data_IF_506159896021
#
_entry.id   IF_506159896021
#
_cell.length_a   1.000
_cell.length_b   1.000
_cell.length_c   1.000
_cell.angle_alpha   90.00
_cell.angle_beta   90.00
_cell.angle_gamma   90.00
#
_symmetry.space_group_name_H-M   'P 1'
#
loop_
_entity.id
_entity.type
_entity.pdbx_description
1 polymer ?
#
# COMPACT_ATOMS: atom_id res chain seq x y z
N UNK A 1 7.29 -20.75 -15.70
CA UNK A 1 7.47 -20.97 -14.18
C UNK A 1 8.13 -20.00 -13.85
N UNK A 2 7.62 -19.15 -13.18
CA UNK A 2 8.24 -18.07 -11.84
C UNK A 2 7.91 -18.34 -10.98
N UNK A 3 9.33 -18.92 -10.43
CA UNK A 3 9.49 -19.41 -8.98
C UNK A 3 9.83 -17.70 -8.24
N UNK A 4 8.58 -16.84 -8.24
CA UNK A 4 8.36 -15.48 -7.09
C UNK A 4 9.11 -16.23 -6.07
N UNK A 5 10.30 -15.26 -5.61
CA UNK A 5 10.63 -15.64 -4.61
C UNK A 5 10.29 -15.87 -3.13
N UNK A 6 10.32 -16.94 -2.42
CA UNK A 6 9.38 -16.71 -1.11
C UNK A 6 10.07 -15.42 -0.32
N UNK A 7 11.30 -15.52 -0.64
CA UNK A 7 12.10 -14.51 0.40
C UNK A 7 11.51 -13.17 0.45
N UNK A 8 10.76 -12.63 -0.95
CA UNK A 8 10.08 -11.19 -0.55
C UNK A 8 9.15 -11.42 -0.11
N UNK A 9 8.49 -12.25 -0.07
CA UNK A 9 7.46 -12.31 0.70
C UNK A 9 7.68 -12.54 2.38
N UNK A 10 8.59 -12.73 2.95
CA UNK A 10 8.90 -12.89 4.28
C UNK A 10 9.46 -11.51 4.98
N UNK A 11 9.58 -10.49 4.22
CA UNK A 11 10.18 -9.56 4.75
C UNK A 11 8.85 -8.22 4.56
N UNK A 12 7.85 -8.24 3.61
CA UNK A 12 6.62 -7.80 3.68
C UNK A 12 5.70 -7.29 4.44
N UNK A 13 5.40 -8.81 5.22
CA UNK A 13 5.35 -9.16 6.72
C UNK A 13 5.74 -8.00 7.90
N UNK A 14 6.98 -7.51 7.77
CA UNK A 14 7.56 -6.38 8.62
C UNK A 14 7.59 -5.32 8.29
N UNK A 15 7.08 -5.21 7.18
CA UNK A 15 6.46 -3.53 6.19
C UNK A 15 5.89 -2.79 7.16
N UNK A 16 5.91 -1.97 8.00
CA UNK A 16 5.14 -1.35 8.56
C UNK A 16 3.60 -0.68 7.67
N UNK A 17 4.04 -0.50 6.44
CA UNK A 17 2.94 -0.34 5.21
C UNK A 17 1.83 -1.18 4.96
N UNK A 18 2.64 -2.28 5.08
CA UNK A 18 1.88 -3.59 4.67
C UNK A 18 0.82 -4.14 5.83
N UNK A 19 1.59 -3.85 7.01
CA UNK A 19 0.55 -3.91 8.26
C UNK A 19 -0.53 -2.72 8.64
N UNK A 20 -0.25 -1.71 8.50
CA UNK A 20 -1.10 -0.36 8.23
C UNK A 20 -2.29 -0.71 7.06
N UNK A 21 -1.92 -0.94 6.15
CA UNK A 21 -2.71 -1.16 4.73
C UNK A 21 -3.47 -2.80 5.23
N UNK A 22 -3.08 -3.47 5.43
CA UNK A 22 -3.44 -5.13 5.82
C UNK A 22 -4.60 -4.64 7.53
N UNK A 23 -4.60 -3.63 8.01
CA UNK A 23 -5.23 -3.22 9.33
C UNK A 23 -6.36 -2.08 8.71
N UNK A 24 -6.46 -2.06 7.66
CA UNK A 24 -7.44 -0.61 7.18
C UNK A 24 -8.46 -1.89 7.27
N UNK A 25 -9.74 -0.96 7.61
CA UNK A 25 -10.91 -1.19 8.14
C UNK A 25 -12.31 -0.69 6.66
N UNK A 26 -12.93 -1.12 6.23
CA UNK A 26 -13.75 -0.92 4.81
C UNK A 26 -14.43 0.57 5.55
N UNK A 27 -14.26 1.92 4.56
CA UNK A 27 -14.49 3.09 4.82
C UNK A 27 -13.14 3.60 5.25
N UNK A 28 -12.19 3.44 5.80
CA UNK A 28 -10.91 4.01 5.95
C UNK A 28 -9.71 4.44 5.48
N UNK A 29 -9.26 5.14 5.45
CA UNK A 29 -8.25 5.62 5.16
C UNK A 29 -7.01 6.05 6.02
N UNK A 30 -6.07 5.22 5.18
CA UNK A 30 -4.57 5.91 4.93
C UNK A 30 -3.76 6.43 4.56
N UNK A 31 -3.34 7.52 5.34
CA UNK A 31 -2.29 8.90 4.81
C UNK A 31 -1.14 8.27 4.80
N UNK A 32 0.02 7.96 3.28
CA UNK A 32 1.25 8.07 3.18
C UNK A 32 1.79 8.52 3.19
N UNK A 33 1.48 10.01 2.53
CA UNK A 33 2.36 11.29 2.79
C UNK A 33 1.73 12.33 2.60
N UNK A 34 2.49 13.41 2.53
CA UNK A 34 1.23 14.69 2.30
C UNK A 34 0.19 14.95 0.74
N UNK A 35 0.85 13.93 -0.31
CA UNK A 35 0.44 13.93 -1.22
C UNK A 35 -0.17 12.55 -1.46
N UNK A 36 -0.04 11.47 -1.22
CA UNK A 36 -0.98 10.41 -1.33
C UNK A 36 -1.53 9.61 -0.22
N UNK A 37 -2.95 8.97 -0.22
CA UNK A 37 -3.82 8.82 1.06
C UNK A 37 -4.03 7.55 0.04
N UNK A 38 -4.49 5.98 0.78
CA UNK A 38 -5.22 4.90 0.14
C UNK A 38 -6.60 4.52 1.20
N UNK A 39 -7.34 4.42 0.08
CA UNK A 39 -8.77 4.73 0.59
C UNK A 39 -8.86 3.42 0.76
N UNK A 40 -9.67 2.27 1.84
CA UNK A 40 -10.12 1.18 1.58
C UNK A 40 -11.51 1.43 1.42
N UNK A 41 -12.23 1.32 0.27
CA UNK A 41 -13.58 1.74 -0.23
C UNK A 41 -14.62 0.72 0.35
N UNK A 42 -15.58 1.60 0.41
CA UNK A 42 -17.46 -0.03 1.39
C UNK A 42 -17.12 -0.98 0.30
N UNK A 43 -16.39 -1.03 -0.78
CA UNK A 43 -16.79 -2.20 -2.03
C UNK A 43 -15.50 -3.41 -1.79
N UNK A 44 -14.78 -3.06 -1.01
CA UNK A 44 -13.73 -3.83 -0.19
C UNK A 44 -12.17 -3.77 -1.42
N UNK A 45 -12.15 -2.72 -1.98
CA UNK A 45 -10.98 -2.24 -2.77
C UNK A 45 -10.41 -1.25 -2.50
N UNK A 46 -8.80 -1.05 -2.42
CA UNK A 46 -7.60 -0.50 -2.01
C UNK A 46 -7.68 0.98 -3.11
N UNK A 47 -8.29 2.16 -2.86
CA UNK A 47 -7.84 3.41 -3.84
C UNK A 47 -6.91 4.01 -3.19
N UNK A 48 -5.53 4.37 -4.09
CA UNK A 48 -4.64 4.77 -3.86
C UNK A 48 -4.88 6.31 -4.68
N UNK A 49 -4.64 7.12 -4.57
CA UNK A 49 -5.33 8.77 -4.82
C UNK A 49 -3.41 9.47 -4.05
N UNK A 50 -2.78 9.46 -5.50
CA UNK A 50 -2.00 10.58 -5.11
C UNK A 50 -2.19 11.51 -6.23
N UNK A 51 -1.33 13.19 -5.77
CA UNK A 51 -1.69 14.32 -7.01
C UNK A 51 -2.15 14.70 -7.90
N UNK A 52 -1.63 13.29 -8.94
CA UNK A 52 -1.73 13.46 -10.14
C UNK A 52 -2.38 12.00 -10.74
N UNK A 53 -2.69 11.23 -9.66
CA UNK A 53 -2.75 9.93 -9.96
C UNK A 53 -4.07 9.13 -9.05
N UNK A 54 -4.84 8.55 -9.53
CA UNK A 54 -6.22 7.32 -8.64
C UNK A 54 -6.08 6.42 -9.65
N UNK A 55 -5.39 4.89 -8.80
CA UNK A 55 -5.78 3.86 -8.63
C UNK A 55 -6.30 2.69 -7.94
N UNK A 56 -7.34 2.07 -8.21
CA UNK A 56 -7.86 1.00 -7.29
C UNK A 56 -7.30 -0.21 -7.55
N UNK A 57 -7.21 -0.94 -6.93
CA UNK A 57 -7.04 -2.73 -6.53
C UNK A 57 -7.80 -3.11 -5.66
N UNK A 58 -8.07 -4.33 -5.99
CA UNK A 58 -8.68 -5.39 -5.42
C UNK A 58 -7.98 -6.18 -4.68
N UNK A 59 -6.89 -6.31 -4.69
CA UNK A 59 -5.78 -7.29 -4.12
C UNK A 59 -5.00 -6.10 -2.60
N UNK A 60 -4.42 -6.65 -1.13
CA UNK A 60 -3.76 -5.67 -1.07
C UNK A 60 -2.11 -5.76 -1.41
N UNK A 61 -1.94 -7.08 -1.91
CA UNK A 61 -1.05 -7.35 -2.24
C UNK A 61 -0.58 -6.22 -3.56
N UNK A 62 -1.47 -6.21 -4.27
CA UNK A 62 -1.15 -5.83 -6.06
C UNK A 62 -1.09 -4.07 -5.44
N UNK A 63 -1.91 -3.55 -4.57
CA UNK A 63 -1.86 -2.43 -3.93
C UNK A 63 -0.46 -1.65 -3.33
N UNK A 64 0.45 -2.53 -2.51
CA UNK A 64 1.74 -2.54 -1.79
C UNK A 64 2.58 -2.45 -3.02
N UNK A 65 2.32 -3.30 -3.66
CA UNK A 65 3.16 -3.76 -5.16
C UNK A 65 3.33 -2.39 -5.85
N UNK A 66 2.50 -1.98 -5.84
CA UNK A 66 1.99 -0.64 -6.92
C UNK A 66 3.14 0.46 -6.20
N UNK A 67 2.73 0.86 -4.76
CA UNK A 67 3.34 1.99 -3.91
C UNK A 67 4.58 1.66 -3.91
N UNK A 68 5.54 0.34 -3.67
CA UNK A 68 6.72 0.00 -3.52
C UNK A 68 7.58 0.53 -5.06
N UNK A 69 6.42 0.02 -6.14
CA UNK A 69 7.22 -0.33 -6.83
C UNK A 69 7.22 1.70 -7.48
N UNK A 70 6.22 2.20 -6.91
CA UNK A 70 6.22 3.61 -7.21
C UNK A 70 6.91 4.62 -6.65
N UNK A 71 7.73 3.91 -5.98
CA UNK A 71 8.67 4.75 -4.67
C UNK A 71 7.92 5.82 -3.97
N UNK A 72 6.83 5.81 -3.83
CA UNK A 72 6.10 6.64 -2.46
C UNK A 72 7.35 6.48 -1.74
N UNK A 73 8.45 7.67 -1.55
CA UNK A 73 8.88 8.10 0.03
C UNK A 73 8.21 8.52 1.17
N UNK A 74 7.84 6.70 2.03
CA UNK A 74 7.67 6.80 2.82
C UNK A 74 9.12 7.55 3.70
N UNK A 75 8.39 9.16 4.34
CA UNK A 75 9.28 9.59 5.32
C UNK A 75 9.33 9.26 6.46
N UNK A 76 11.19 8.67 6.54
CA UNK A 76 11.69 7.99 7.55
C UNK A 76 11.54 9.10 8.55
N UNK A 77 11.20 9.15 9.24
CA UNK A 77 11.27 10.48 10.47
C UNK A 77 12.75 9.91 10.85
N UNK A 78 13.68 10.97 10.37
CA UNK A 78 15.24 10.69 11.12
C UNK A 78 15.17 11.11 12.33
N UNK A 79 15.15 10.32 13.33
CA UNK A 79 15.30 10.56 14.57
C UNK A 79 16.74 11.47 15.09
#
# INVERSE_FOLDING_TARGET
MNQSNIYDFLNVDQDPLYQNLQSLQTGESYDLDEQTEIHYNTHGLYEVIADETEQAFSSLEDCYSYISAFGFEIKADHV
#
